data_IF_647879215961
#
_entry.id   IF_647879215961
#
_cell.length_a   1.000
_cell.length_b   1.000
_cell.length_c   1.000
_cell.angle_alpha   90.00
_cell.angle_beta   90.00
_cell.angle_gamma   90.00
#
_symmetry.space_group_name_H-M   'P 1'
#
loop_
_entity.id
_entity.type
_entity.pdbx_description
1 polymer ?
#
# COMPACT_ATOMS: atom_id res chain seq x y z
N UNK A 1 17.28 7.00 18.23
CA UNK A 1 15.92 6.21 17.73
C UNK A 1 15.18 6.96 16.36
N UNK A 2 14.90 6.26 15.21
CA UNK A 2 15.04 6.63 13.86
C UNK A 2 13.45 6.66 13.52
N UNK A 3 12.75 7.89 13.75
CA UNK A 3 11.08 8.04 13.43
C UNK A 3 11.16 7.14 12.07
N UNK A 4 9.94 6.57 11.36
CA UNK A 4 9.63 5.91 10.33
C UNK A 4 9.10 6.81 9.42
N UNK A 5 9.91 6.99 7.97
CA UNK A 5 9.00 7.65 7.24
C UNK A 5 7.74 7.59 6.62
N UNK A 6 7.01 8.35 7.22
CA UNK A 6 5.08 8.75 6.92
C UNK A 6 5.32 9.05 5.75
N UNK A 7 4.46 8.87 4.75
CA UNK A 7 3.74 9.36 3.79
C UNK A 7 2.00 8.88 4.05
N UNK A 8 1.33 10.33 3.22
CA UNK A 8 0.09 10.13 3.44
C UNK A 8 -0.04 10.31 1.84
N UNK A 9 -1.02 9.33 1.94
CA UNK A 9 -1.38 8.43 0.38
C UNK A 9 -3.05 9.60 0.11
N UNK A 10 -3.31 10.31 -1.32
CA UNK A 10 -4.41 10.17 -1.28
C UNK A 10 -5.26 10.26 -2.87
N UNK A 11 -6.29 9.91 -2.97
CA UNK A 11 -7.05 9.16 -4.41
C UNK A 11 -8.09 9.13 -4.16
N UNK A 12 -9.35 9.36 -5.35
CA UNK A 12 -10.56 9.07 -5.03
C UNK A 12 -10.67 7.19 -5.77
N UNK A 13 -11.13 6.55 -4.85
CA UNK A 13 -11.71 4.71 -5.24
C UNK A 13 -12.79 5.20 -6.03
N UNK A 14 -12.09 4.60 -7.56
CA UNK A 14 -12.70 4.26 -8.36
C UNK A 14 -14.41 3.65 -8.65
N UNK A 15 -14.44 3.11 -7.26
CA UNK A 15 -15.94 2.21 -7.24
C UNK A 15 -16.48 2.76 -6.34
N UNK A 16 -15.92 3.50 -5.78
CA UNK A 16 -17.02 4.28 -4.82
C UNK A 16 -17.40 5.76 -4.93
N UNK A 17 -16.20 6.44 -5.52
CA UNK A 17 -16.13 7.85 -5.60
C UNK A 17 -15.62 8.06 -4.54
N UNK A 18 -15.38 7.75 -3.06
CA UNK A 18 -14.68 7.90 -1.95
C UNK A 18 -13.42 8.43 -1.83
N UNK A 19 -12.88 9.42 -1.39
CA UNK A 19 -11.49 9.94 -1.03
C UNK A 19 -11.12 9.46 -0.30
N UNK A 20 -9.82 9.32 -0.32
CA UNK A 20 -9.24 7.83 0.33
C UNK A 20 -8.04 8.62 1.09
N UNK A 21 -7.75 8.68 2.21
CA UNK A 21 -6.49 9.71 3.00
C UNK A 21 -5.66 8.70 3.52
N UNK A 22 -5.09 7.65 3.63
CA UNK A 22 -4.08 6.76 4.57
C UNK A 22 -2.75 7.78 5.12
N UNK A 23 -2.22 7.41 6.07
CA UNK A 23 -0.83 7.52 6.47
C UNK A 23 -0.52 6.25 6.96
N UNK A 24 0.62 5.76 6.28
CA UNK A 24 1.20 4.76 6.38
C UNK A 24 2.81 4.98 6.49
N UNK A 25 3.28 4.15 7.34
CA UNK A 25 4.89 4.14 7.45
C UNK A 25 5.60 3.22 6.42
N UNK A 26 6.16 3.83 5.71
CA UNK A 26 7.33 3.03 4.50
C UNK A 26 8.22 1.64 5.46
N UNK A 27 8.10 0.59 4.67
CA UNK A 27 7.95 0.46 3.08
C UNK A 27 6.28 -0.21 2.62
N UNK A 28 5.67 0.39 1.54
CA UNK A 28 4.63 0.25 1.69
C UNK A 28 4.16 -0.63 0.33
N UNK A 29 3.46 -1.66 0.08
CA UNK A 29 3.21 -2.74 -1.17
C UNK A 29 1.61 -2.01 -1.38
N UNK A 30 1.24 -2.28 -2.64
CA UNK A 30 0.39 -1.71 -3.48
C UNK A 30 0.02 -3.35 -4.22
N UNK A 31 -1.65 -3.92 -3.96
CA UNK A 31 -1.92 -4.90 -4.84
C UNK A 31 -3.21 -5.52 -4.63
N UNK A 32 -4.22 -6.64 -5.26
CA UNK A 32 -5.33 -6.91 -4.95
C UNK A 32 -5.38 -7.96 -4.40
N UNK A 33 -4.36 -8.74 -4.13
CA UNK A 33 -4.27 -9.76 -3.27
C UNK A 33 -3.17 -9.96 -2.68
N UNK A 34 -3.89 -9.83 -0.73
CA UNK A 34 -2.58 -9.80 -0.13
C UNK A 34 -1.51 -10.68 0.12
N UNK A 35 -1.92 -12.37 -0.41
CA UNK A 35 -1.13 -12.92 0.14
C UNK A 35 0.14 -13.19 -0.95
N UNK A 36 0.04 -11.94 -2.06
CA UNK A 36 0.85 -11.92 -3.10
C UNK A 36 1.79 -10.31 -2.86
N UNK A 37 1.70 -10.23 -1.87
CA UNK A 37 2.24 -8.97 -1.45
C UNK A 37 3.24 -8.96 -0.43
N UNK A 38 4.60 -8.95 -0.49
CA UNK A 38 5.50 -9.11 0.37
C UNK A 38 5.16 -8.44 2.01
N UNK A 39 5.14 -9.59 2.80
CA UNK A 39 5.07 -9.19 3.94
C UNK A 39 6.08 -8.12 4.45
N UNK A 40 7.63 -8.52 4.29
CA UNK A 40 8.62 -8.51 4.36
C UNK A 40 10.05 -7.40 3.35
N UNK A 41 10.43 -6.31 3.09
CA UNK A 41 11.71 -5.95 2.38
C UNK A 41 12.76 -5.30 3.64
N UNK A 42 13.70 -6.12 3.01
CA UNK A 42 15.05 -5.98 3.80
C UNK A 42 15.07 -6.02 5.06
N UNK A 43 14.11 -7.12 5.71
CA UNK A 43 13.54 -7.19 7.12
C UNK A 43 12.84 -6.13 8.08
N UNK A 44 11.99 -5.28 7.07
CA UNK A 44 11.66 -4.31 7.69
C UNK A 44 10.04 -5.12 7.06
N UNK A 45 8.81 -4.50 8.01
CA UNK A 45 7.48 -4.84 7.75
C UNK A 45 7.22 -4.43 7.19
N UNK A 46 6.71 -4.88 6.29
CA UNK A 46 5.49 -3.82 4.96
C UNK A 46 4.28 -3.75 5.24
N UNK A 47 3.88 -2.47 5.15
CA UNK A 47 2.40 -1.59 5.14
C UNK A 47 1.64 -2.58 4.04
N UNK A 48 0.63 -3.29 3.86
CA UNK A 48 0.51 -4.20 2.93
C UNK A 48 -1.23 -3.23 2.55
N UNK A 49 -1.55 -2.39 1.37
CA UNK A 49 -2.56 -2.17 1.29
C UNK A 49 -3.56 -2.68 -0.28
N UNK A 50 -4.52 -3.46 0.45
CA UNK A 50 -5.59 -3.26 -1.03
C UNK A 50 -6.08 -2.74 -1.83
N UNK A 51 -5.54 -2.52 -2.83
CA UNK A 51 -6.56 -1.75 -4.13
C UNK A 51 -7.52 -3.01 -4.60
N UNK A 52 -9.07 -2.73 -4.30
CA UNK A 52 -9.61 -3.53 -5.05
C UNK A 52 -10.41 -3.01 -6.58
N UNK A 53 -9.58 -3.38 -7.70
CA UNK A 53 -9.91 -2.93 -8.82
C UNK A 53 -9.05 -3.94 -9.72
N UNK A 54 -9.95 -4.54 -10.76
CA UNK A 54 -9.26 -5.60 -11.65
C UNK A 54 -8.26 -4.79 -12.70
N UNK A 55 -8.21 -3.48 -12.44
CA UNK A 55 -6.99 -2.58 -13.53
C UNK A 55 -5.70 -2.66 -11.64
N UNK A 56 -5.76 -3.18 -11.01
CA UNK A 56 -4.66 -3.74 -10.10
C UNK A 56 -4.37 -4.82 -10.30
N UNK A 57 -2.86 -4.99 -10.48
CA UNK A 57 -2.57 -6.32 -10.20
C UNK A 57 -2.41 -7.19 -8.77
N UNK A 58 -2.21 -8.48 -9.24
CA UNK A 58 -2.43 -9.14 -7.64
C UNK A 58 -0.41 -8.35 -6.67
N UNK A 59 0.10 -8.23 -7.00
CA UNK A 59 1.08 -7.46 -6.65
C UNK A 59 1.31 -6.05 -7.69
N UNK A 60 0.92 -5.24 -7.33
CA UNK A 60 1.33 -4.13 -8.63
C UNK A 60 2.14 -2.66 -8.31
N UNK A 61 2.90 -2.70 -7.60
CA UNK A 61 3.76 -1.74 -6.93
C UNK A 61 4.33 -1.67 -5.15
N UNK A 62 5.57 -1.44 -5.09
CA UNK A 62 5.76 -0.73 -3.77
C UNK A 62 6.75 0.11 -3.97
N UNK A 63 6.81 1.16 -2.45
CA UNK A 63 7.50 2.12 -1.68
C UNK A 63 8.42 1.80 -1.05
N UNK A 64 9.73 1.92 -1.00
CA UNK A 64 10.31 1.48 -0.06
C UNK A 64 11.67 2.98 0.37
#
# INVERSE_FOLDING_TARGET
MTQPLQIQLSWEDPATGERREPRLNVPIAFGREFARMPAELNGQRVARMLLNSNQVSRFHAAIT
#
